data_IF_290067640055
#
_entry.id   IF_290067640055
#
_cell.length_a   1.000
_cell.length_b   1.000
_cell.length_c   1.000
_cell.angle_alpha   90.00
_cell.angle_beta   90.00
_cell.angle_gamma   90.00
#
_symmetry.space_group_name_H-M   'P 1'
#
loop_
_entity.id
_entity.type
_entity.pdbx_description
1 polymer ?
#
# COMPACT_ATOMS: atom_id res chain seq x y z
N UNK A 1 -41.77 89.91 -15.24
CA UNK A 1 -43.24 88.94 -16.11
C UNK A 1 -42.50 87.21 -15.79
N UNK A 2 -43.81 86.44 -14.93
CA UNK A 2 -43.51 85.32 -14.56
C UNK A 2 -43.82 84.43 -16.13
N UNK A 3 -42.85 83.17 -15.83
CA UNK A 3 -43.67 81.69 -15.87
C UNK A 3 -42.80 81.27 -17.70
N UNK A 4 -43.10 80.29 -17.81
CA UNK A 4 -41.85 79.34 -17.30
C UNK A 4 -41.50 78.20 -18.47
N UNK A 5 -40.16 77.29 -18.16
CA UNK A 5 -40.15 75.63 -18.54
C UNK A 5 -40.86 74.87 -19.42
N UNK A 6 -40.01 74.21 -20.31
CA UNK A 6 -39.67 72.62 -20.75
C UNK A 6 -38.63 71.88 -21.01
N UNK A 7 -38.62 71.02 -19.98
CA UNK A 7 -37.05 69.88 -20.07
C UNK A 7 -37.59 68.33 -20.61
N UNK A 8 -36.73 68.74 -21.61
CA UNK A 8 -36.80 67.34 -22.69
C UNK A 8 -35.80 66.31 -22.42
N UNK A 9 -36.47 65.23 -21.42
CA UNK A 9 -35.42 64.30 -20.97
C UNK A 9 -35.18 63.18 -22.26
N UNK A 10 -34.04 62.99 -22.48
CA UNK A 10 -33.63 62.21 -24.16
C UNK A 10 -32.79 60.91 -22.98
N UNK A 11 -33.94 60.02 -23.31
CA UNK A 11 -33.68 58.57 -23.62
C UNK A 11 -32.62 57.73 -23.41
N UNK A 12 -32.08 57.52 -22.45
CA UNK A 12 -31.57 55.72 -22.70
C UNK A 12 -31.64 54.53 -23.24
N UNK A 13 -31.00 54.60 -24.91
CA UNK A 13 -31.05 53.83 -26.00
C UNK A 13 -30.75 52.33 -25.45
N UNK A 14 -31.63 51.21 -25.12
CA UNK A 14 -31.13 50.56 -24.46
C UNK A 14 -31.38 49.37 -26.03
N UNK A 15 -29.52 49.14 -26.73
CA UNK A 15 -29.34 48.16 -27.72
C UNK A 15 -29.59 46.42 -26.89
N UNK A 16 -30.36 46.17 -27.63
CA UNK A 16 -30.53 44.77 -27.88
C UNK A 16 -29.62 44.33 -28.93
N UNK A 17 -29.16 43.19 -28.29
CA UNK A 17 -27.93 42.30 -28.42
C UNK A 17 -28.95 41.42 -29.23
N UNK A 18 -29.22 41.25 -30.27
CA UNK A 18 -29.75 40.10 -30.94
C UNK A 18 -28.56 38.74 -30.94
N UNK A 19 -28.68 37.76 -30.32
CA UNK A 19 -27.71 36.46 -30.34
C UNK A 19 -28.02 35.60 -31.54
N UNK A 20 -27.22 35.59 -32.56
CA UNK A 20 -26.86 35.51 -34.31
C UNK A 20 -27.16 34.13 -33.70
N UNK A 21 -28.40 32.91 -34.23
CA UNK A 21 -28.16 31.67 -34.34
C UNK A 21 -27.21 31.12 -35.43
N UNK A 22 -26.47 30.22 -34.51
CA UNK A 22 -25.11 29.27 -35.07
C UNK A 22 -26.38 28.70 -36.12
N UNK A 23 -25.97 29.25 -36.98
CA UNK A 23 -26.11 28.28 -38.55
C UNK A 23 -25.45 27.86 -38.93
N UNK A 24 -24.85 26.43 -38.27
CA UNK A 24 -23.72 24.95 -39.08
C UNK A 24 -24.41 24.79 -40.71
N UNK A 25 -22.98 25.48 -41.02
CA UNK A 25 -22.60 25.03 -42.40
C UNK A 25 -22.53 23.84 -43.44
N UNK A 26 -22.74 22.67 -42.47
CA UNK A 26 -22.40 22.03 -42.63
C UNK A 26 -23.65 21.11 -43.37
N UNK A 27 -24.02 20.36 -44.74
CA UNK A 27 -25.50 19.67 -45.48
C UNK A 27 -25.72 18.62 -43.96
N UNK A 28 -26.63 18.34 -44.63
CA UNK A 28 -27.73 17.76 -43.58
C UNK A 28 -26.64 16.08 -43.28
N UNK A 29 -26.47 15.35 -44.45
CA UNK A 29 -25.96 14.14 -44.42
C UNK A 29 -24.62 14.24 -43.98
N UNK A 30 -23.61 15.32 -43.79
CA UNK A 30 -22.61 15.20 -43.18
C UNK A 30 -23.21 15.20 -41.87
N UNK A 31 -23.95 15.99 -40.92
CA UNK A 31 -24.07 15.61 -39.92
C UNK A 31 -24.57 13.98 -39.63
N UNK A 32 -25.17 13.37 -40.29
CA UNK A 32 -25.94 12.05 -40.21
C UNK A 32 -24.50 11.32 -39.67
N UNK A 33 -23.41 11.20 -41.05
CA UNK A 33 -22.53 10.71 -40.86
C UNK A 33 -21.76 11.04 -39.33
N UNK A 34 -21.56 12.36 -39.31
CA UNK A 34 -20.89 12.62 -37.90
C UNK A 34 -21.42 12.07 -36.88
N UNK A 35 -22.49 12.10 -36.49
CA UNK A 35 -23.18 11.07 -35.66
C UNK A 35 -23.60 9.63 -35.62
N UNK A 36 -23.39 8.85 -36.64
CA UNK A 36 -23.05 7.66 -36.94
C UNK A 36 -21.17 7.44 -36.35
N UNK A 37 -20.64 7.86 -37.17
CA UNK A 37 -19.06 7.45 -36.40
C UNK A 37 -18.88 8.49 -34.87
N UNK A 38 -19.34 9.18 -34.48
CA UNK A 38 -19.79 9.91 -32.96
C UNK A 38 -20.40 8.37 -32.25
N UNK A 39 -21.45 7.97 -32.77
CA UNK A 39 -22.07 6.55 -31.89
C UNK A 39 -21.66 5.04 -32.17
N UNK A 40 -20.99 4.42 -32.67
CA UNK A 40 -19.68 3.90 -33.14
C UNK A 40 -18.68 4.08 -32.71
N UNK A 41 -17.58 4.89 -32.30
CA UNK A 41 -16.35 4.93 -31.93
C UNK A 41 -16.61 5.84 -30.75
N UNK A 42 -17.46 6.64 -30.33
CA UNK A 42 -17.34 6.56 -28.56
C UNK A 42 -17.89 5.40 -27.98
N UNK A 43 -18.33 4.25 -27.85
CA UNK A 43 -18.37 3.81 -27.10
C UNK A 43 -17.15 2.76 -26.52
N UNK A 44 -16.44 2.75 -27.66
CA UNK A 44 -15.13 2.29 -27.47
C UNK A 44 -13.77 3.29 -26.59
N UNK A 45 -13.54 4.47 -27.21
CA UNK A 45 -13.21 5.71 -26.09
C UNK A 45 -13.66 5.42 -24.89
N UNK A 46 -14.82 5.69 -24.68
CA UNK A 46 -15.60 5.44 -23.55
C UNK A 46 -15.50 4.22 -22.63
N UNK A 47 -15.21 3.28 -23.20
CA UNK A 47 -15.39 1.71 -22.68
C UNK A 47 -13.50 1.79 -21.98
N UNK A 48 -12.80 2.08 -22.77
CA UNK A 48 -11.60 2.26 -22.08
C UNK A 48 -11.42 3.57 -21.49
N UNK A 49 -11.70 4.68 -21.11
CA UNK A 49 -12.29 5.72 -19.87
C UNK A 49 -13.22 5.19 -18.71
N UNK A 50 -14.04 4.15 -18.99
CA UNK A 50 -14.75 3.29 -17.92
C UNK A 50 -13.98 2.44 -16.98
N UNK A 51 -12.92 2.04 -17.18
CA UNK A 51 -12.38 1.66 -16.22
C UNK A 51 -11.66 2.65 -15.57
N UNK A 52 -12.12 3.74 -15.85
CA UNK A 52 -11.94 5.49 -15.12
C UNK A 52 -13.25 5.03 -14.12
N UNK A 53 -12.78 4.72 -12.86
CA UNK A 53 -13.72 4.92 -11.96
C UNK A 53 -14.48 5.76 -11.78
N UNK A 54 -15.75 6.16 -12.73
CA UNK A 54 -16.36 7.34 -12.18
C UNK A 54 -16.92 7.60 -11.19
N UNK A 55 -16.81 7.14 -10.38
CA UNK A 55 -17.27 7.32 -8.82
C UNK A 55 -16.98 8.51 -8.13
N UNK A 56 -14.99 8.54 -8.96
CA UNK A 56 -14.09 9.57 -8.25
C UNK A 56 -14.70 11.01 -8.94
N UNK A 57 -15.29 11.04 -9.62
CA UNK A 57 -16.54 12.27 -10.27
C UNK A 57 -17.23 12.87 -9.50
N UNK A 58 -17.72 11.64 -8.87
CA UNK A 58 -19.39 12.28 -8.11
C UNK A 58 -19.29 11.72 -6.54
N UNK A 59 -18.43 11.15 -6.04
CA UNK A 59 -18.03 11.50 -4.53
C UNK A 59 -17.87 12.49 -4.56
N UNK A 60 -18.55 13.16 -3.99
CA UNK A 60 -18.47 14.52 -3.20
C UNK A 60 -16.83 14.27 -2.38
N UNK A 61 -15.88 14.57 -2.85
CA UNK A 61 -14.80 14.18 -1.19
C UNK A 61 -15.46 14.99 -0.18
N UNK A 62 -15.49 13.60 0.83
CA UNK A 62 -16.04 13.67 1.71
C UNK A 62 -15.69 15.40 2.26
N UNK A 63 -16.37 15.96 2.94
CA UNK A 63 -15.85 17.75 3.06
C UNK A 63 -14.65 17.55 4.35
N UNK A 64 -13.50 17.48 3.38
CA UNK A 64 -12.00 17.82 4.55
C UNK A 64 -11.33 16.25 4.33
N UNK A 65 -11.36 15.65 3.16
CA UNK A 65 -10.26 14.48 3.11
C UNK A 65 -8.74 15.14 3.08
N UNK A 66 -8.33 14.79 3.55
CA UNK A 66 -6.80 14.82 4.22
C UNK A 66 -5.64 13.81 3.68
N UNK A 67 -4.48 14.05 3.25
CA UNK A 67 -3.68 13.22 3.01
C UNK A 67 -2.56 13.36 3.55
N UNK A 68 -2.23 12.71 5.11
CA UNK A 68 -1.03 13.24 5.73
C UNK A 68 0.37 13.16 4.98
N UNK A 69 0.81 14.27 5.07
CA UNK A 69 2.34 14.17 4.65
C UNK A 69 3.39 13.38 4.69
N UNK A 70 3.62 12.09 5.94
CA UNK A 70 4.36 11.55 6.35
C UNK A 70 4.12 10.15 5.35
N UNK A 71 2.63 10.01 4.96
CA UNK A 71 2.38 8.88 4.04
C UNK A 71 2.85 8.73 2.40
N UNK A 72 4.05 9.79 2.49
CA UNK A 72 4.59 9.99 1.08
C UNK A 72 6.24 9.04 1.62
N UNK A 73 6.13 9.33 2.59
CA UNK A 73 8.35 8.98 2.89
C UNK A 73 7.92 7.79 4.40
N UNK A 74 7.60 6.19 3.89
CA UNK A 74 7.74 5.47 4.68
C UNK A 74 8.94 4.76 5.28
N UNK A 75 9.88 4.94 4.30
CA UNK A 75 11.80 4.30 4.22
C UNK A 75 12.52 4.80 6.33
N UNK A 76 12.38 3.98 6.74
CA UNK A 76 12.55 3.73 8.20
C UNK A 76 12.62 4.59 9.04
N UNK A 77 11.13 4.76 9.31
CA UNK A 77 10.62 5.71 10.59
C UNK A 77 10.05 4.35 11.56
N UNK A 78 10.06 4.88 12.74
CA UNK A 78 9.85 4.12 13.92
C UNK A 78 8.22 4.26 13.90
N UNK A 79 7.49 3.42 13.54
CA UNK A 79 6.39 2.60 13.43
C UNK A 79 5.42 3.40 14.49
N UNK A 80 5.91 3.77 15.57
CA UNK A 80 5.60 4.82 16.77
C UNK A 80 4.95 5.77 17.00
N UNK A 81 5.71 6.78 16.37
CA UNK A 81 6.13 8.02 15.61
C UNK A 81 5.69 8.47 14.79
N UNK A 82 5.99 7.42 13.37
CA UNK A 82 4.53 7.56 12.18
C UNK A 82 3.55 7.95 12.41
N UNK A 83 2.73 6.98 13.42
CA UNK A 83 1.28 6.83 13.76
C UNK A 83 1.03 8.29 14.70
N UNK A 84 1.90 8.44 15.58
CA UNK A 84 1.63 9.56 16.39
C UNK A 84 1.02 11.02 15.60
N UNK A 85 2.05 11.00 14.72
CA UNK A 85 2.41 12.43 13.54
C UNK A 85 0.88 12.08 13.12
N UNK A 86 0.83 11.20 12.20
CA UNK A 86 -0.77 11.01 11.64
C UNK A 86 -1.87 11.36 12.72
N UNK A 87 -1.92 11.01 13.76
CA UNK A 87 -3.24 10.99 14.58
C UNK A 87 -3.18 12.60 15.22
N UNK A 88 -1.74 13.01 15.12
CA UNK A 88 -1.95 14.89 15.54
C UNK A 88 -2.40 15.69 14.33
N UNK A 89 -2.20 14.97 12.76
CA UNK A 89 -2.28 16.27 11.75
C UNK A 89 -3.83 15.28 11.39
N UNK A 90 -4.84 14.97 12.31
CA UNK A 90 -5.97 14.34 11.97
C UNK A 90 -7.28 15.18 12.96
N UNK A 91 -6.66 15.02 14.54
CA UNK A 91 -7.36 15.14 15.65
C UNK A 91 -8.13 16.58 16.06
N UNK A 92 -8.89 16.07 16.46
CA UNK A 92 -10.02 17.29 16.39
C UNK A 92 -10.07 18.52 14.94
N UNK A 93 -9.77 17.92 13.98
CA UNK A 93 -10.04 18.58 12.81
C UNK A 93 -11.62 17.81 12.37
N UNK A 94 -12.16 18.82 11.25
CA UNK A 94 -13.74 18.00 11.23
C UNK A 94 -13.84 17.48 9.94
N UNK A 95 -13.15 16.13 9.98
CA UNK A 95 -12.69 15.85 8.85
C UNK A 95 -13.33 13.98 8.77
N UNK A 96 -13.82 13.26 8.23
CA UNK A 96 -14.78 12.36 8.52
C UNK A 96 -14.05 11.02 7.58
N UNK A 97 -13.01 11.78 6.39
CA UNK A 97 -12.54 10.71 5.58
C UNK A 97 -11.23 11.20 5.28
N UNK A 98 -9.89 10.28 5.46
CA UNK A 98 -8.39 9.79 5.77
C UNK A 98 -8.24 9.46 4.15
N UNK A 99 -7.49 10.17 2.87
CA UNK A 99 -7.27 9.60 1.98
C UNK A 99 -5.66 9.38 2.30
N UNK A 100 -5.43 8.32 2.21
CA UNK A 100 -4.42 7.04 2.74
C UNK A 100 -3.62 6.82 1.17
N UNK A 101 -4.56 6.59 0.49
CA UNK A 101 -3.49 6.76 -1.41
C UNK A 101 -4.83 7.03 -2.31
N UNK A 102 -3.98 7.27 -3.08
CA UNK A 102 -5.41 7.37 -4.35
C UNK A 102 -6.54 6.08 -4.63
N UNK A 103 -6.54 5.14 -4.01
CA UNK A 103 -7.53 4.02 -3.83
C UNK A 103 -8.04 3.65 -2.79
N UNK A 104 -7.57 4.29 -1.15
CA UNK A 104 -7.60 3.98 -0.25
C UNK A 104 -7.84 5.19 0.40
N UNK A 105 -9.40 4.84 0.47
CA UNK A 105 -9.72 5.87 1.54
C UNK A 105 -10.65 5.40 2.95
N UNK A 106 -9.83 5.59 4.39
CA UNK A 106 -10.41 5.42 5.56
C UNK A 106 -12.00 6.17 5.70
N UNK A 107 -13.21 6.26 6.21
CA UNK A 107 -14.36 6.83 6.38
C UNK A 107 -14.59 6.56 7.70
N UNK A 108 -14.14 7.51 8.91
CA UNK A 108 -14.74 7.44 9.67
C UNK A 108 -16.12 8.14 10.37
N UNK A 109 -17.19 7.30 11.18
CA UNK A 109 -18.02 7.47 11.11
C UNK A 109 -18.69 8.80 12.07
N UNK A 110 -17.39 9.15 12.67
CA UNK A 110 -17.02 10.21 13.23
C UNK A 110 -16.19 11.25 12.98
N UNK A 111 -16.37 12.47 13.01
CA UNK A 111 -14.73 13.31 13.12
C UNK A 111 -14.22 12.72 14.60
N UNK A 112 -12.59 12.43 14.14
CA UNK A 112 -11.70 12.10 14.84
C UNK A 112 -11.63 13.22 16.62
N UNK A 113 -12.17 13.21 17.48
CA UNK A 113 -12.06 13.48 18.57
C UNK A 113 -10.94 12.77 19.34
N UNK A 114 -9.89 13.54 19.50
CA UNK A 114 -8.86 12.85 20.13
C UNK A 114 -8.00 13.87 21.13
N UNK A 115 -7.86 13.71 22.16
CA UNK A 115 -6.90 15.00 22.91
C UNK A 115 -5.48 14.98 22.66
N UNK A 116 -4.65 15.33 22.78
CA UNK A 116 -2.97 15.43 22.96
C UNK A 116 -2.88 14.06 23.77
N UNK A 117 -2.82 14.14 24.93
CA UNK A 117 -2.58 12.90 26.24
C UNK A 117 -2.80 11.64 25.46
N UNK A 118 -4.09 11.57 24.82
CA UNK A 118 -4.56 10.22 24.19
C UNK A 118 -3.79 9.80 23.43
N UNK A 119 -3.10 11.20 22.48
CA UNK A 119 -2.34 10.57 21.09
C UNK A 119 -1.06 9.89 21.61
N UNK A 120 -0.61 10.69 23.01
CA UNK A 120 0.65 10.20 23.33
C UNK A 120 0.50 8.70 24.06
N UNK A 121 -0.50 8.86 24.74
CA UNK A 121 -0.89 7.49 25.19
C UNK A 121 -0.74 6.12 24.56
N UNK A 122 -1.27 6.49 23.16
CA UNK A 122 -1.03 5.51 21.88
C UNK A 122 0.07 5.27 21.43
N UNK A 123 0.83 6.52 21.49
CA UNK A 123 2.25 6.62 21.00
C UNK A 123 3.23 5.45 21.87
N UNK A 124 2.88 5.79 23.50
CA UNK A 124 3.73 4.58 23.83
C UNK A 124 3.68 3.47 24.08
N UNK A 125 1.89 3.03 23.73
CA UNK A 125 1.60 1.65 23.56
C UNK A 125 1.89 1.16 22.15
N UNK A 126 2.19 2.12 21.42
CA UNK A 126 2.83 1.49 20.66
C UNK A 126 4.40 1.30 19.94
N UNK A 127 5.20 1.43 21.18
CA UNK A 127 6.21 1.11 21.21
C UNK A 127 6.20 -0.45 22.12
N UNK A 128 5.15 -1.61 21.65
CA UNK A 128 5.63 -2.74 22.07
C UNK A 128 5.47 -3.41 20.07
N UNK A 129 5.32 -4.55 20.18
CA UNK A 129 5.60 -5.05 18.97
C UNK A 129 4.47 -5.27 18.13
N UNK A 130 3.62 -4.68 17.15
CA UNK A 130 2.88 -5.29 16.57
C UNK A 130 3.38 -6.56 15.54
N UNK A 131 2.70 -7.56 15.54
CA UNK A 131 2.87 -8.77 14.97
C UNK A 131 1.91 -9.60 14.11
N UNK A 132 0.74 -9.00 13.67
CA UNK A 132 -0.34 -9.58 12.87
C UNK A 132 0.10 -9.32 11.32
N UNK A 133 0.83 -7.93 10.97
CA UNK A 133 1.54 -7.43 9.61
C UNK A 133 2.21 -8.39 9.32
N UNK A 134 2.93 -9.00 9.98
CA UNK A 134 4.21 -10.20 9.59
C UNK A 134 3.55 -10.92 8.45
N UNK A 135 2.73 -11.73 8.58
CA UNK A 135 1.74 -12.45 7.79
C UNK A 135 1.14 -11.80 6.29
N UNK A 136 1.28 -10.90 6.55
CA UNK A 136 0.46 -9.71 5.20
C UNK A 136 2.31 -9.66 4.45
N UNK A 137 3.06 -9.00 5.56
CA UNK A 137 4.26 -8.98 5.07
C UNK A 137 4.87 -9.98 3.69
N UNK A 138 5.24 -11.32 4.90
CA UNK A 138 5.25 -12.69 3.77
C UNK A 138 4.47 -12.82 2.93
N UNK A 139 3.12 -12.26 2.80
CA UNK A 139 2.31 -12.39 1.42
C UNK A 139 2.76 -11.86 0.46
N UNK A 140 2.93 -10.18 1.18
CA UNK A 140 3.44 -9.54 -0.28
C UNK A 140 4.41 -9.98 -0.72
N UNK A 141 5.66 -10.27 0.39
CA UNK A 141 7.00 -10.74 -0.53
C UNK A 141 6.99 -11.84 -1.38
N UNK A 142 5.89 -13.24 -0.90
CA UNK A 142 5.35 -14.08 -1.66
C UNK A 142 4.76 -14.13 -3.26
N UNK A 143 4.19 -13.13 -2.73
CA UNK A 143 3.19 -12.23 -4.18
C UNK A 143 4.34 -11.22 -5.23
N UNK A 144 5.82 -11.17 -5.06
CA UNK A 144 6.56 -10.14 -5.34
C UNK A 144 6.53 -8.77 -4.86
N UNK A 145 5.69 -8.37 -4.22
CA UNK A 145 5.78 -6.63 -3.84
C UNK A 145 6.93 -6.78 -2.59
N UNK A 146 7.53 -6.13 -3.04
CA UNK A 146 8.90 -5.51 -1.53
C UNK A 146 8.27 -4.14 -1.11
N UNK A 147 7.85 -4.47 0.51
CA UNK A 147 7.58 -3.67 1.08
C UNK A 147 8.26 -3.77 2.58
N UNK A 148 8.15 -2.70 3.16
CA UNK A 148 8.61 -2.92 4.88
C UNK A 148 8.11 -3.07 5.71
N UNK A 149 8.07 -4.35 6.54
CA UNK A 149 7.16 -4.44 7.59
C UNK A 149 6.91 -3.10 8.17
N UNK A 150 7.62 -2.26 8.65
CA UNK A 150 7.47 -1.23 9.51
C UNK A 150 5.89 -0.60 8.63
N UNK A 151 5.93 -0.46 6.93
CA UNK A 151 4.86 0.31 6.16
C UNK A 151 4.01 -0.64 6.84
N UNK A 152 3.65 -1.68 6.37
CA UNK A 152 2.52 -2.14 6.69
C UNK A 152 1.82 -2.16 8.31
N UNK A 153 2.97 -2.04 9.05
CA UNK A 153 2.52 -2.45 10.84
C UNK A 153 1.94 -0.89 10.61
N UNK A 154 2.83 0.64 10.45
CA UNK A 154 1.90 2.14 10.72
C UNK A 154 0.88 2.07 10.01
N UNK A 155 0.68 0.96 8.54
CA UNK A 155 -1.00 1.32 8.07
C UNK A 155 -2.05 0.49 8.49
N UNK A 156 -1.83 -0.64 9.03
CA UNK A 156 -3.22 -1.79 9.55
C UNK A 156 -2.97 -0.82 11.10
N UNK A 157 -1.99 -0.74 12.03
CA UNK A 157 -2.31 -0.10 12.89
C UNK A 157 -3.52 1.04 13.28
N UNK A 158 -3.33 2.09 11.67
CA UNK A 158 -3.67 3.66 11.95
C UNK A 158 -5.15 3.19 11.25
N UNK A 159 -5.41 2.20 10.74
CA UNK A 159 -6.83 1.91 10.64
C UNK A 159 -7.66 1.44 11.35
N UNK A 160 -6.66 0.48 12.46
CA UNK A 160 -7.31 -0.07 13.56
C UNK A 160 -7.53 1.18 14.69
N UNK A 161 -6.74 1.96 14.89
CA UNK A 161 -7.02 2.84 16.07
C UNK A 161 -7.82 3.41 15.39
N UNK A 162 -8.19 4.38 13.91
CA UNK A 162 -9.21 5.32 13.72
C UNK A 162 -10.90 4.55 13.50
N UNK A 163 -10.67 2.93 13.18
CA UNK A 163 -12.19 2.45 13.57
C UNK A 163 -12.58 2.10 15.27
N UNK A 164 -11.29 2.77 16.32
CA UNK A 164 -11.79 2.19 17.57
C UNK A 164 -11.77 0.87 17.95
N UNK A 165 -11.16 -0.33 16.97
CA UNK A 165 -11.20 -1.34 16.95
C UNK A 165 -9.96 -2.05 18.27
N UNK A 166 -9.03 -1.22 18.48
CA UNK A 166 -7.99 -1.35 19.14
C UNK A 166 -7.74 -0.20 20.06
N UNK A 167 -7.65 -0.28 21.17
CA UNK A 167 -7.58 0.47 22.40
C UNK A 167 -5.97 0.58 23.27
N UNK A 168 -5.30 1.57 23.28
CA UNK A 168 -4.46 1.11 24.38
C UNK A 168 -5.07 1.05 25.96
N UNK A 169 -4.88 0.04 26.10
CA UNK A 169 -4.92 -0.38 27.50
C UNK A 169 -3.87 -0.98 27.90
N UNK A 170 -3.38 -0.47 29.02
CA UNK A 170 -2.01 -0.86 29.91
C UNK A 170 -1.10 -1.07 29.28
N UNK A 171 0.14 -1.74 29.10
CA UNK A 171 1.17 -1.23 28.35
C UNK A 171 1.60 -3.22 27.79
N UNK A 172 1.14 -3.64 26.87
CA UNK A 172 1.02 -4.61 26.53
C UNK A 172 2.35 -5.13 25.70
N UNK A 173 3.06 -6.58 25.63
CA UNK A 173 4.00 -6.75 25.02
C UNK A 173 3.79 -6.54 23.70
N UNK A 174 2.55 -7.10 23.07
CA UNK A 174 1.89 -7.50 22.13
C UNK A 174 0.88 -7.02 21.63
N UNK A 175 0.79 -5.99 20.12
CA UNK A 175 -0.21 -5.27 19.63
C UNK A 175 -0.79 -6.09 18.65
N UNK A 176 -2.27 -6.20 18.73
CA UNK A 176 -3.58 -6.78 18.25
C UNK A 176 -3.49 -6.07 16.60
N UNK A 177 -4.07 -6.67 15.44
CA UNK A 177 -4.22 -6.50 14.31
C UNK A 177 -5.19 -6.91 14.23
N UNK A 178 -6.09 -6.32 13.71
CA UNK A 178 -7.55 -7.02 12.82
C UNK A 178 -7.28 -7.66 11.78
N UNK A 179 -8.23 -8.62 10.96
CA UNK A 179 -8.42 -8.58 9.88
C UNK A 179 -9.14 -7.98 8.98
N UNK A 180 -9.65 -7.10 9.41
CA UNK A 180 -9.94 -5.60 8.49
C UNK A 180 -8.95 -4.61 8.66
N UNK A 181 -7.99 -4.50 8.99
CA UNK A 181 -6.95 -3.76 9.09
C UNK A 181 -5.63 -4.06 7.75
N UNK A 182 -5.63 -5.60 8.03
CA UNK A 182 -5.10 -5.99 7.23
C UNK A 182 -5.52 -6.71 6.32
N UNK A 183 -6.95 -6.30 5.32
CA UNK A 183 -7.12 -6.56 4.18
C UNK A 183 -7.16 -5.18 3.62
N UNK A 184 -7.62 -4.06 4.59
CA UNK A 184 -7.48 -2.60 3.80
C UNK A 184 -5.68 -2.34 3.34
N UNK A 185 -5.26 -2.85 4.53
CA UNK A 185 -3.46 -2.37 4.27
C UNK A 185 -3.08 -3.46 3.04
N UNK A 186 -3.79 -4.52 2.60
CA UNK A 186 -3.25 -5.38 1.26
C UNK A 186 -3.76 -4.47 0.33
N UNK A 187 -4.97 -3.39 0.07
CA UNK A 187 -5.16 -3.12 -0.97
C UNK A 187 -4.89 -2.15 -1.27
N UNK A 188 -3.71 -1.42 -0.24
CA UNK A 188 -3.09 0.00 -0.51
C UNK A 188 -1.74 -0.49 -1.07
N UNK A 189 -1.11 -1.83 -0.72
CA UNK A 189 -0.03 -2.57 -1.70
C UNK A 189 -0.17 -2.97 -2.74
N UNK A 190 -1.81 -2.79 -3.36
CA UNK A 190 -1.96 -3.39 -4.99
C UNK A 190 -2.51 -4.42 -4.74
N UNK A 191 -2.19 -5.40 -3.47
CA UNK A 191 -2.92 -6.52 -3.15
C UNK A 191 -4.09 -7.00 -2.57
N UNK A 192 -5.32 -6.95 -3.18
CA UNK A 192 -6.75 -7.10 -2.46
C UNK A 192 -7.25 -8.19 -1.87
N UNK A 193 -6.94 -8.12 -0.56
CA UNK A 193 -7.23 -9.51 -0.19
C UNK A 193 -9.04 -9.11 0.41
N UNK A 194 -9.23 -10.48 0.36
CA UNK A 194 -11.03 -10.48 1.41
C UNK A 194 -10.84 -11.39 2.13
N UNK A 195 -11.15 -10.63 3.29
CA UNK A 195 -11.50 -11.55 4.26
C UNK A 195 -12.90 -12.41 4.40
N UNK A 196 -12.75 -13.72 4.60
CA UNK A 196 -13.45 -14.54 4.78
C UNK A 196 -13.39 -15.55 5.77
N UNK A 197 -14.48 -16.39 5.71
CA UNK A 197 -15.03 -17.86 6.47
C UNK A 197 -15.18 -18.31 6.08
N UNK A 198 -14.06 -19.67 5.79
CA UNK A 198 -14.50 -20.98 5.37
C UNK A 198 -15.59 -22.08 6.04
N UNK A 199 -16.50 -22.82 5.46
CA UNK A 199 -17.46 -22.98 5.88
C UNK A 199 -17.06 -24.32 6.58
N UNK A 200 -17.92 -24.32 8.02
CA UNK A 200 -17.70 -25.62 8.78
C UNK A 200 -17.32 -27.11 7.76
N UNK A 201 -18.25 -27.33 6.99
CA UNK A 201 -18.22 -28.50 5.88
C UNK A 201 -17.26 -28.06 5.22
N UNK A 202 -16.90 -27.22 4.64
CA UNK A 202 -15.34 -26.92 3.80
C UNK A 202 -14.21 -26.79 4.08
N UNK A 203 -14.41 -26.58 6.12
CA UNK A 203 -12.69 -27.06 6.74
C UNK A 203 -12.48 -28.45 6.71
N UNK A 204 -13.21 -29.56 6.32
CA UNK A 204 -12.69 -30.66 6.14
C UNK A 204 -12.38 -31.16 5.35
N UNK A 205 -12.86 -30.65 3.89
CA UNK A 205 -12.38 -31.29 2.79
C UNK A 205 -12.16 -30.14 1.49
N UNK A 206 -12.39 -28.88 1.79
CA UNK A 206 -11.81 -27.66 0.67
C UNK A 206 -10.56 -27.18 0.82
N UNK A 207 -9.70 -26.81 2.52
CA UNK A 207 -8.29 -26.78 2.08
C UNK A 207 -7.48 -27.11 1.18
N UNK A 208 -7.94 -26.20 -0.38
CA UNK A 208 -7.02 -27.03 -1.74
C UNK A 208 -6.15 -26.18 -1.92
N UNK A 209 -5.65 -26.58 -3.04
CA UNK A 209 -3.99 -25.71 -3.82
C UNK A 209 -5.03 -24.29 -4.40
N UNK A 210 -6.67 -24.23 -4.64
CA UNK A 210 -6.60 -23.18 -4.80
C UNK A 210 -7.29 -21.67 -4.41
N UNK A 211 -6.64 -22.18 -3.38
CA UNK A 211 -6.78 -20.81 -2.11
C UNK A 211 -5.65 -20.26 -1.75
N UNK A 212 -4.38 -21.14 -1.85
CA UNK A 212 -3.09 -20.90 -1.86
C UNK A 212 -2.85 -19.87 -2.44
N UNK A 213 -1.26 -18.77 -2.39
CA UNK A 213 -1.41 -17.84 -0.93
C UNK A 213 -2.48 -17.53 -0.03
N UNK A 214 -2.70 -18.06 1.17
CA UNK A 214 -3.58 -16.90 2.20
C UNK A 214 -3.15 -16.69 3.08
N UNK A 215 -3.98 -16.12 3.98
CA UNK A 215 -3.41 -15.72 5.27
C UNK A 215 -4.30 -16.35 6.24
N UNK A 216 -4.35 -17.52 6.98
CA UNK A 216 -5.14 -17.97 8.30
C UNK A 216 -5.13 -17.22 9.48
N UNK A 217 -6.41 -17.28 9.71
CA UNK A 217 -6.40 -16.92 11.63
C UNK A 217 -6.41 -18.39 12.43
N UNK A 218 -5.52 -18.36 13.22
CA UNK A 218 -5.47 -19.48 14.22
C UNK A 218 -6.14 -19.05 15.70
N UNK A 219 -6.41 -19.79 16.07
CA UNK A 219 -6.78 -20.08 17.61
C UNK A 219 -5.77 -19.63 18.63
N UNK A 220 -6.12 -18.53 19.62
CA UNK A 220 -5.06 -18.19 20.33
C UNK A 220 -4.28 -16.49 19.52
N UNK A 221 -5.27 -16.39 18.60
CA UNK A 221 -5.47 -14.71 17.49
C UNK A 221 -4.45 -14.59 17.08
N UNK A 222 -3.65 -15.79 16.32
CA UNK A 222 -2.74 -15.61 15.74
C UNK A 222 -2.30 -15.72 13.62
N UNK A 223 -2.18 -15.05 13.12
CA UNK A 223 -1.98 -15.21 12.24
C UNK A 223 -0.62 -15.47 11.39
N UNK A 224 -1.07 -17.05 10.10
CA UNK A 224 0.14 -17.05 9.35
C UNK A 224 0.01 -18.00 8.03
N UNK A 225 0.95 -17.35 6.83
CA UNK A 225 0.39 -17.52 5.32
C UNK A 225 0.15 -18.16 5.33
N UNK A 226 -0.73 -19.21 4.86
CA UNK A 226 -0.49 -20.84 4.02
C UNK A 226 -0.22 -21.02 2.86
N UNK A 227 0.91 -21.64 2.30
CA UNK A 227 2.02 -21.55 1.00
C UNK A 227 1.80 -22.58 0.40
N UNK A 228 1.34 -23.72 0.97
CA UNK A 228 1.21 -24.89 0.34
C UNK A 228 -0.15 -25.83 0.97
N UNK A 229 -0.48 -26.74 0.49
CA UNK A 229 -1.86 -27.83 0.82
C UNK A 229 -1.64 -29.05 0.25
N UNK A 230 -1.17 -30.02 1.14
CA UNK A 230 -0.97 -31.84 0.43
C UNK A 230 -2.12 -32.18 1.00
N UNK A 231 -2.24 -33.54 1.20
CA UNK A 231 -2.91 -34.45 0.98
C UNK A 231 -2.77 -34.66 3.07
N UNK A 232 -2.10 -34.61 3.86
CA UNK A 232 -2.11 -34.76 5.06
C UNK A 232 -1.28 -33.33 5.87
N UNK A 233 -0.93 -32.39 5.09
CA UNK A 233 0.30 -31.30 6.14
C UNK A 233 -0.10 -30.01 5.64
N UNK A 234 -0.07 -29.48 6.24
CA UNK A 234 -0.33 -27.83 5.74
C UNK A 234 1.08 -27.05 6.04
N UNK A 235 1.85 -26.58 5.21
CA UNK A 235 2.79 -25.50 5.30
C UNK A 235 2.22 -24.30 5.42
N UNK A 236 2.95 -23.11 6.20
CA UNK A 236 2.83 -22.07 6.50
C UNK A 236 4.17 -21.32 6.93
N UNK A 237 4.07 -19.76 6.54
CA UNK A 237 5.09 -19.23 7.10
C UNK A 237 4.43 -18.39 8.40
N UNK A 238 5.09 -18.75 9.64
CA UNK A 238 5.44 -18.44 10.92
C UNK A 238 6.20 -17.45 11.36
N UNK A 239 6.43 -16.00 11.39
CA UNK A 239 7.24 -15.04 11.43
C UNK A 239 8.42 -15.26 10.91
N UNK A 240 8.21 -15.23 9.73
CA UNK A 240 9.11 -15.24 8.03
C UNK A 240 10.47 -16.50 8.06
N UNK A 241 9.30 -17.93 8.88
CA UNK A 241 9.90 -19.18 8.59
C UNK A 241 8.83 -19.90 8.02
N UNK A 242 9.46 -20.96 7.22
CA UNK A 242 9.02 -22.18 6.92
C UNK A 242 8.13 -23.20 7.85
N UNK A 243 6.73 -23.42 8.46
CA UNK A 243 6.49 -24.20 9.03
C UNK A 243 5.74 -25.64 8.20
N UNK A 244 5.22 -26.47 9.00
CA UNK A 244 4.36 -27.39 8.39
C UNK A 244 3.81 -28.29 9.98
N UNK A 245 2.19 -28.40 9.54
CA UNK A 245 1.24 -28.80 10.72
C UNK A 245 0.20 -30.59 10.08
N UNK A 246 0.41 -31.52 10.28
CA UNK A 246 -0.55 -32.28 10.21
C UNK A 246 -1.62 -31.50 9.94
N UNK A 247 -2.41 -31.83 8.47
CA UNK A 247 -3.72 -31.36 8.35
C UNK A 247 -4.49 -31.40 9.13
N UNK A 248 -4.99 -32.22 10.01
CA UNK A 248 -5.77 -32.44 11.08
C UNK A 248 -5.92 -31.18 12.21
N UNK A 249 -4.46 -31.17 12.84
CA UNK A 249 -3.54 -30.42 13.73
C UNK A 249 -4.05 -28.93 13.43
N UNK A 250 -3.84 -28.53 11.95
CA UNK A 250 -3.90 -27.40 12.21
C UNK A 250 -5.26 -26.90 11.67
N UNK A 251 -5.99 -27.51 11.08
CA UNK A 251 -7.57 -27.46 11.13
C UNK A 251 -8.55 -27.47 12.58
N UNK A 252 -7.84 -28.14 13.43
CA UNK A 252 -8.09 -27.69 14.84
C UNK A 252 -7.75 -26.64 15.52
N UNK A 253 -6.46 -26.15 14.67
CA UNK A 253 -6.11 -24.81 15.24
C UNK A 253 -6.41 -23.43 14.49
N UNK A 254 -7.38 -23.91 13.00
CA UNK A 254 -7.69 -23.06 12.48
C UNK A 254 -9.23 -22.37 13.15
N UNK A 255 -9.11 -20.98 13.31
CA UNK A 255 -10.41 -20.32 13.63
C UNK A 255 -11.72 -20.55 12.45
N UNK A 256 -11.32 -20.45 11.23
CA UNK A 256 -11.89 -20.39 10.16
C UNK A 256 -12.02 -19.05 8.94
N UNK A 257 -11.19 -18.29 9.84
CA UNK A 257 -10.97 -16.88 9.13
C UNK A 257 -9.88 -17.02 8.47
N UNK A 258 -10.20 -16.33 7.31
CA UNK A 258 -9.08 -16.24 6.18
C UNK A 258 -9.08 -14.61 5.59
N UNK A 259 -7.86 -14.17 4.76
CA UNK A 259 -7.79 -13.45 4.18
C UNK A 259 -7.06 -13.91 2.91
N UNK A 260 -7.76 -13.76 1.64
CA UNK A 260 -7.88 -14.72 0.56
C UNK A 260 -7.92 -14.03 -0.75
N UNK A 261 -7.28 -14.31 -1.70
CA UNK A 261 -7.30 -13.32 -3.26
C UNK A 261 -8.38 -14.30 -4.15
N UNK A 262 -9.34 -12.76 -4.16
CA UNK A 262 -10.89 -13.05 -5.16
C UNK A 262 -11.80 -13.22 -3.85
N UNK A 263 -12.97 -12.90 -4.40
CA UNK A 263 -14.31 -13.15 -3.20
C UNK A 263 -15.13 -14.55 -4.29
N UNK A 264 -14.39 -14.95 -5.20
CA UNK A 264 -15.38 -16.12 -6.08
C UNK A 264 -15.00 -17.89 -5.59
N UNK A 265 -14.48 -17.71 -4.49
CA UNK A 265 -13.17 -19.29 -4.14
C UNK A 265 -14.64 -20.43 -3.37
N UNK A 266 -14.50 -21.42 -3.91
CA UNK A 266 -16.34 -22.59 -3.58
C UNK A 266 -15.24 -22.67 -2.21
N UNK A 267 -16.43 -22.85 -0.86
CA UNK A 267 -16.33 -22.99 0.22
C UNK A 267 -15.79 -21.34 1.32
N UNK A 268 -15.92 -20.49 0.67
CA UNK A 268 -15.89 -19.34 1.35
C UNK A 268 -17.21 -18.68 1.81
N UNK A 269 -17.33 -17.79 2.44
CA UNK A 269 -18.38 -16.87 2.60
C UNK A 269 -17.54 -15.59 3.28
N UNK A 270 -18.33 -14.18 2.21
CA UNK A 270 -17.50 -13.44 2.72
C UNK A 270 -17.33 -13.18 3.81
N UNK A 271 -16.85 -12.16 4.91
CA UNK A 271 -17.22 -11.77 5.90
C UNK A 271 -17.20 -10.30 6.06
N UNK A 272 -18.08 -9.56 6.78
CA UNK A 272 -18.45 -8.17 6.83
C UNK A 272 -17.12 -7.42 7.76
N UNK A 273 -17.22 -6.35 7.36
CA UNK A 273 -16.45 -4.94 7.75
C UNK A 273 -16.64 -5.43 9.30
N UNK A 274 -17.90 -5.25 9.70
CA UNK A 274 -18.00 -5.24 11.29
C UNK A 274 -17.83 -6.97 12.10
N UNK A 275 -17.83 -7.85 11.27
CA UNK A 275 -17.29 -8.79 12.32
C UNK A 275 -15.55 -8.82 11.79
N UNK A 276 -15.02 -8.71 10.81
CA UNK A 276 -13.94 -9.07 10.41
C UNK A 276 -12.86 -7.93 11.67
N UNK A 277 -13.59 -6.75 11.84
CA UNK A 277 -12.68 -6.19 12.92
C UNK A 277 -13.18 -6.58 14.36
N UNK A 278 -13.86 -7.57 14.51
CA UNK A 278 -13.22 -8.65 15.52
C UNK A 278 -13.13 -9.61 15.80
N UNK A 279 -12.15 -10.10 14.40
CA UNK A 279 -11.17 -10.94 14.71
C UNK A 279 -9.78 -10.49 14.34
N UNK A 280 -9.13 -10.59 15.57
CA UNK A 280 -7.74 -9.90 16.06
C UNK A 280 -6.80 -11.17 16.04
N UNK A 281 -5.50 -10.50 15.61
CA UNK A 281 -4.10 -11.38 15.98
C UNK A 281 -3.56 -10.82 16.59
N UNK A 282 -2.50 -10.95 17.50
CA UNK A 282 -1.43 -11.05 17.87
C UNK A 282 -0.63 -12.36 18.54
N UNK A 283 0.62 -12.60 18.34
CA UNK A 283 1.36 -14.01 18.71
C UNK A 283 1.75 -13.57 20.20
N UNK A 284 0.71 -14.56 21.04
CA UNK A 284 1.33 -14.36 22.62
C UNK A 284 2.67 -14.46 22.81
N UNK A 285 3.38 -14.40 23.29
CA UNK A 285 4.90 -15.22 23.72
C UNK A 285 4.62 -16.13 24.70
N UNK A 286 3.31 -16.60 25.32
CA UNK A 286 2.65 -17.39 26.32
C UNK A 286 2.37 -18.80 25.15
N UNK A 287 3.02 -18.49 24.01
CA UNK A 287 3.30 -20.34 23.45
C UNK A 287 4.11 -21.05 23.71
N UNK A 288 4.39 -21.37 24.91
CA UNK A 288 4.63 -22.91 25.48
C UNK A 288 3.53 -23.65 24.76
N UNK A 289 2.92 -23.46 24.53
CA UNK A 289 2.20 -25.20 23.60
C UNK A 289 2.03 -25.87 22.38
N UNK A 290 3.59 -25.07 21.99
CA UNK A 290 4.00 -25.62 21.10
C UNK A 290 5.30 -25.47 20.93
N UNK A 291 6.12 -27.32 21.38
CA UNK A 291 7.45 -27.80 21.59
C UNK A 291 7.45 -28.39 20.22
N UNK A 292 8.14 -28.00 19.32
CA UNK A 292 8.49 -28.56 17.78
C UNK A 292 9.10 -30.20 18.38
N UNK A 293 8.40 -30.86 17.65
CA UNK A 293 9.33 -32.30 18.09
C UNK A 293 10.59 -32.44 17.73
N UNK A 294 11.49 -33.42 18.35
CA UNK A 294 13.02 -33.23 17.78
C UNK A 294 12.90 -33.32 16.54
N UNK A 295 12.14 -34.37 15.38
CA UNK A 295 12.87 -33.73 14.07
C UNK A 295 12.15 -32.49 12.99
N UNK A 296 11.12 -32.03 13.72
CA UNK A 296 11.05 -30.93 13.51
C UNK A 296 11.83 -29.64 13.79
N UNK A 297 12.78 -29.29 14.83
CA UNK A 297 13.22 -29.05 15.45
C UNK A 297 14.71 -28.78 15.00
N UNK A 298 14.95 -30.30 14.43
CA UNK A 298 16.25 -30.13 13.70
C UNK A 298 16.09 -29.54 11.96
N UNK A 299 15.03 -29.67 11.45
CA UNK A 299 14.74 -29.12 10.42
C UNK A 299 14.62 -27.67 10.58
N UNK A 300 14.24 -27.53 11.47
CA UNK A 300 13.89 -25.67 12.14
C UNK A 300 15.21 -25.16 12.03
N UNK A 301 16.16 -26.07 12.98
CA UNK A 301 17.60 -25.30 12.94
C UNK A 301 18.15 -25.08 11.56
N UNK A 302 17.99 -26.28 10.55
CA UNK A 302 18.38 -26.36 9.57
C UNK A 302 18.29 -25.29 8.53
N UNK A 303 17.03 -24.97 8.47
CA UNK A 303 16.28 -24.04 7.51
C UNK A 303 16.90 -22.80 7.76
N UNK A 304 16.65 -22.55 9.24
CA UNK A 304 17.03 -21.06 10.03
C UNK A 304 18.87 -20.99 9.71
N UNK A 305 19.55 -21.94 9.37
CA UNK A 305 20.86 -21.48 9.23
C UNK A 305 21.18 -21.57 7.85
N UNK A 306 20.57 -21.65 7.20
CA UNK A 306 19.99 -22.11 5.74
C UNK A 306 19.68 -20.43 4.80
N UNK A 307 18.71 -19.79 5.24
CA UNK A 307 18.52 -18.64 4.98
C UNK A 307 19.36 -17.33 5.49
N UNK A 308 19.63 -17.69 7.04
CA UNK A 308 20.96 -16.81 7.35
C UNK A 308 21.86 -16.79 6.79
N UNK A 309 22.75 -17.55 6.19
CA UNK A 309 23.71 -17.99 5.10
C UNK A 309 23.16 -17.53 4.28
N UNK A 310 21.79 -17.14 3.37
CA UNK A 310 21.62 -16.59 1.94
C UNK A 310 21.52 -15.10 2.39
N UNK A 311 21.17 -14.15 3.47
CA UNK A 311 21.24 -13.31 3.85
C UNK A 311 22.22 -12.52 3.94
N UNK A 312 23.55 -13.44 4.47
CA UNK A 312 24.69 -12.83 4.42
C UNK A 312 25.02 -12.76 3.37
N UNK A 313 24.76 -13.87 2.50
CA UNK A 313 25.62 -13.92 1.06
C UNK A 313 25.14 -12.70 0.45
N UNK A 314 23.76 -12.58 0.25
CA UNK A 314 23.10 -11.44 -0.26
C UNK A 314 23.54 -9.92 0.19
N UNK A 315 23.76 -9.68 1.47
CA UNK A 315 24.29 -8.77 2.21
C UNK A 315 25.45 -8.18 1.66
N UNK A 316 26.37 -9.57 1.57
CA UNK A 316 27.82 -9.10 0.84
C UNK A 316 27.77 -8.97 -0.44
N UNK A 317 27.12 -10.00 -1.12
CA UNK A 317 26.81 -9.11 -2.79
C UNK A 317 26.46 -7.93 -2.79
N UNK A 318 25.66 -7.51 -2.06
CA UNK A 318 25.21 -5.91 -2.16
C UNK A 318 26.21 -5.10 -1.97
N UNK A 319 26.86 -5.36 -0.92
CA UNK A 319 28.22 -4.27 -0.33
C UNK A 319 28.87 -4.68 -1.62
N UNK A 320 29.77 -5.58 -1.86
CA UNK A 320 30.39 -6.07 -2.87
C UNK A 320 30.38 -5.51 -4.38
N UNK A 321 28.76 -4.93 -4.37
CA UNK A 321 28.21 -4.12 -5.52
C UNK A 321 28.34 -2.94 -5.63
N UNK A 322 27.82 -2.26 -3.82
CA UNK A 322 28.41 -1.26 -4.02
C UNK A 322 29.55 -0.85 -4.08
N UNK A 323 30.40 -1.63 -3.29
CA UNK A 323 31.74 -1.08 -3.37
C UNK A 323 32.89 -0.94 -5.50
N UNK A 324 32.08 -1.84 -6.07
CA UNK A 324 32.27 -1.94 -7.28
C UNK A 324 32.04 -0.79 -8.09
N UNK A 325 30.92 -0.59 -7.51
CA UNK A 325 29.90 0.56 -8.33
C UNK A 325 30.40 2.03 -7.53
N UNK A 326 31.22 2.08 -6.75
CA UNK A 326 31.82 3.44 -5.76
C UNK A 326 33.25 3.34 -6.64
N UNK A 327 33.71 2.43 -7.07
CA UNK A 327 35.10 2.72 -7.61
C UNK A 327 35.04 2.54 -9.04
N UNK A 328 34.08 2.64 -9.82
CA UNK A 328 34.21 2.42 -11.59
C UNK A 328 33.68 3.48 -11.22
N UNK A 329 32.63 4.44 -11.17
CA UNK A 329 32.29 5.86 -10.83
C UNK A 329 33.31 6.79 -10.31
N UNK A 330 34.46 6.28 -9.12
CA UNK A 330 35.62 7.06 -8.79
C UNK A 330 37.28 6.99 -10.11
N UNK A 331 36.98 5.72 -10.59
CA UNK A 331 37.85 5.74 -11.74
C UNK A 331 37.36 6.72 -13.06
N UNK A 332 35.88 6.71 -13.08
CA UNK A 332 35.04 7.58 -14.31
C UNK A 332 35.09 8.42 -14.38
N UNK A 333 34.85 9.00 -12.94
CA UNK A 333 34.88 10.64 -12.68
C UNK A 333 36.42 11.33 -12.64
N UNK A 334 37.80 10.47 -12.39
CA UNK A 334 38.65 10.75 -12.31
C UNK A 334 39.20 10.92 -13.78
N UNK A 335 38.60 9.68 -14.61
CA UNK A 335 39.27 9.65 -16.28
C UNK A 335 39.15 11.09 -16.88
N UNK A 336 37.09 11.37 -16.22
CA UNK A 336 36.34 12.72 -17.03
C UNK A 336 37.16 14.20 -16.65
N UNK A 337 37.65 14.25 -15.67
CA UNK A 337 38.28 15.16 -15.02
C UNK A 337 39.31 15.19 -15.10
N UNK A 338 40.38 14.31 -15.54
CA UNK A 338 41.95 13.75 -16.42
C UNK A 338 41.85 14.63 -17.70
N UNK A 339 40.79 14.24 -18.52
CA UNK A 339 40.34 14.41 -19.56
C UNK A 339 39.63 15.81 -20.04
N UNK A 340 39.14 16.46 -19.23
CA UNK A 340 38.67 17.95 -18.98
C UNK A 340 39.53 18.91 -18.82
N UNK A 341 41.01 18.55 -17.91
CA UNK A 341 42.21 19.35 -17.87
C UNK A 341 43.43 19.57 -19.02
N UNK A 342 43.00 19.02 -19.91
CA UNK A 342 43.88 19.31 -21.16
C UNK A 342 43.37 20.20 -22.22
N UNK A 343 41.94 20.95 -21.28
CA UNK A 343 41.95 22.12 -22.63
C UNK A 343 41.24 23.15 -22.19
N UNK A 344 41.40 23.53 -21.12
CA UNK A 344 41.12 25.41 -21.16
C UNK A 344 42.17 26.32 -20.14
N UNK A 345 42.93 26.78 -20.87
CA UNK A 345 43.72 28.04 -20.16
C UNK A 345 42.53 29.27 -19.63
N UNK A 346 42.49 29.70 -18.55
CA UNK A 346 41.96 30.92 -18.38
C UNK A 346 40.95 30.66 -17.81
N UNK A 347 40.94 31.48 -16.13
CA UNK A 347 39.59 32.25 -15.53
C UNK A 347 38.85 31.42 -14.54
N UNK A 348 39.16 31.76 -12.99
CA UNK A 348 39.14 32.46 -11.68
C UNK A 348 37.39 32.50 -11.96
N UNK A 349 36.74 31.73 -10.94
CA UNK A 349 35.27 31.84 -10.24
C UNK A 349 34.73 31.41 -10.45
N UNK A 350 33.72 30.01 -10.02
CA UNK A 350 32.73 30.33 -8.96
C UNK A 350 32.61 28.93 -7.93
N UNK A 351 31.82 28.61 -7.21
CA UNK A 351 31.96 28.65 -5.68
C UNK A 351 31.22 27.44 -5.62
N UNK A 352 31.19 26.75 -4.36
CA UNK A 352 30.56 25.75 -3.35
C UNK A 352 29.44 25.79 -3.51
N UNK A 353 28.18 25.14 -4.45
CA UNK A 353 26.80 25.21 -4.04
C UNK A 353 25.96 24.25 -5.31
N UNK A 354 26.87 23.21 -5.96
CA UNK A 354 26.16 22.48 -7.22
C UNK A 354 25.96 20.87 -6.96
N UNK A 355 26.59 20.49 -5.45
CA UNK A 355 26.91 18.86 -5.64
C UNK A 355 25.92 18.58 -4.60
N UNK A 356 24.35 19.18 -3.85
CA UNK A 356 22.82 18.13 -3.56
C UNK A 356 22.16 18.40 -4.23
N UNK A 357 21.88 18.95 -5.76
CA UNK A 357 21.02 18.80 -6.19
C UNK A 357 20.59 17.44 -7.39
N UNK A 358 22.29 17.12 -7.61
CA UNK A 358 22.49 15.90 -8.98
C UNK A 358 21.61 14.31 -8.33
N UNK A 359 22.17 14.38 -7.25
CA UNK A 359 22.44 13.23 -6.38
C UNK A 359 20.94 12.40 -6.38
N UNK A 360 19.58 12.88 -6.62
CA UNK A 360 18.70 12.71 -6.39
C UNK A 360 17.95 11.86 -7.76
N UNK A 361 18.08 12.86 -9.24
CA UNK A 361 17.79 13.13 -10.42
C UNK A 361 18.80 11.10 -10.87
N UNK A 362 20.00 11.27 -10.43
CA UNK A 362 20.99 10.63 -10.94
C UNK A 362 20.39 9.05 -10.62
N UNK A 363 20.21 8.92 -9.32
CA UNK A 363 19.73 7.48 -8.50
C UNK A 363 18.08 6.93 -9.03
N UNK A 364 17.58 7.94 -9.15
CA UNK A 364 16.50 7.36 -10.09
C UNK A 364 16.47 6.54 -11.32
N UNK A 365 17.39 7.37 -12.66
CA UNK A 365 17.84 6.80 -13.75
C UNK A 365 18.94 5.51 -13.29
N UNK A 366 19.41 5.77 -12.64
CA UNK A 366 20.73 4.51 -12.44
C UNK A 366 19.86 3.01 -12.17
N UNK A 367 18.59 3.62 -11.05
CA UNK A 367 18.41 2.24 -10.28
C UNK A 367 17.54 1.66 -11.83
N UNK A 368 16.73 2.32 -12.96
CA UNK A 368 15.85 1.62 -13.99
C UNK A 368 16.50 1.29 -14.67
N UNK A 369 18.37 1.64 -14.69
CA UNK A 369 19.39 1.18 -15.79
C UNK A 369 19.36 -0.64 -15.15
N UNK A 370 19.87 -0.81 -13.75
CA UNK A 370 20.24 -1.83 -13.28
C UNK A 370 19.33 -3.28 -13.63
N UNK A 371 18.10 -2.45 -13.02
CA UNK A 371 16.80 -3.68 -14.04
C UNK A 371 16.84 -4.20 -15.03
N UNK A 372 17.26 -3.17 -15.67
CA UNK A 372 17.65 -3.57 -17.53
C UNK A 372 18.49 -4.79 -17.65
N UNK A 373 19.73 -4.47 -16.99
CA UNK A 373 20.85 -5.16 -17.29
C UNK A 373 20.80 -6.40 -16.85
N UNK A 374 20.38 -6.68 -15.58
CA UNK A 374 19.89 -7.98 -14.58
C UNK A 374 19.07 -8.84 -15.77
N UNK A 375 17.60 -8.21 -15.99
CA UNK A 375 16.82 -9.56 -16.47
C UNK A 375 17.93 -9.75 -17.90
N UNK A 376 18.53 -9.15 -18.97
CA UNK A 376 19.03 -9.66 -20.15
C UNK A 376 20.07 -10.23 -19.83
N UNK A 377 21.22 -9.88 -18.72
CA UNK A 377 22.05 -11.26 -18.78
C UNK A 377 21.62 -12.42 -18.12
N UNK A 378 20.51 -12.86 -17.50
CA UNK A 378 20.28 -13.57 -16.82
C UNK A 378 19.36 -14.35 -18.40
N UNK A 379 18.81 -14.05 -19.18
CA UNK A 379 17.95 -14.79 -20.39
C UNK A 379 19.25 -15.37 -21.65
N UNK A 380 20.76 -14.68 -21.28
CA UNK A 380 21.81 -15.02 -22.01
C UNK A 380 23.04 -16.35 -21.36
N UNK A 381 22.66 -16.71 -20.43
CA UNK A 381 23.38 -18.04 -19.52
C UNK A 381 25.20 -17.61 -19.69
N UNK A 382 25.65 -16.44 -19.67
CA UNK A 382 26.57 -16.57 -19.57
C UNK A 382 27.65 -16.23 -18.18
N UNK A 383 27.91 -17.26 -17.56
CA UNK A 383 28.72 -16.95 -16.13
C UNK A 383 30.42 -17.73 -16.26
#
# INVERSE_FOLDING_TARGET
MIKPETHTEDRVVAKKEAKEKFHSSFKAWIRVVAFIVAAVFLPEQVAQAVEYDWRVLWHNPAVGAIAPSYLKDLGNIDTALAIRNVLKDIANKPITAIKISSNLTINLDNPLKMSNQRIEEIYEWLKGKPCGTKSLYDYLNYSGKQVAEGDIAILALTIDILNDVVKPEGNPGVIKTSLYALSKASEFFGQKLYPVKLDANSRTHELTNNLVPFIAHLNGDHYVLVTRVTEDKIYFSDDHREEFLPKEKFLNTFSGYALVQGLSLKGTVPVTDSEAKKVLGAKSDSSNSWTPTAPQKQMQDYSSSVMQSLDNEISSMRSAAENRFTRDIAISVGTAVALAGISSYGGQWFGNGAYAGMNSYTRYAITGAATGIVVNKMQTGDW
#
